data_IF_942751081482
#
_entry.id   IF_942751081482
#
_cell.length_a   1.000
_cell.length_b   1.000
_cell.length_c   1.000
_cell.angle_alpha   90.00
_cell.angle_beta   90.00
_cell.angle_gamma   90.00
#
_symmetry.space_group_name_H-M   'P 1'
#
loop_
_entity.id
_entity.type
_entity.pdbx_description
1 polymer ?
#
# COMPACT_ATOMS: atom_id res chain seq x y z
N UNK A 1 21.65 -3.48 7.58
CA UNK A 1 20.99 -4.29 7.85
C UNK A 1 19.24 -3.44 8.48
N UNK A 2 18.86 -3.78 8.08
CA UNK A 2 17.73 -2.98 8.66
C UNK A 2 16.81 -3.85 9.83
N UNK A 3 16.71 -3.72 11.04
CA UNK A 3 15.87 -4.39 12.23
C UNK A 3 14.46 -4.78 11.29
N UNK A 4 14.06 -5.65 11.11
CA UNK A 4 12.62 -6.44 10.60
C UNK A 4 12.30 -6.08 11.97
N UNK A 5 11.27 -4.99 11.53
CA UNK A 5 9.88 -4.16 12.71
C UNK A 5 8.95 -5.39 12.59
N UNK A 6 8.35 -6.06 13.43
CA UNK A 6 7.55 -6.58 13.36
C UNK A 6 6.06 -5.94 12.81
N UNK A 7 5.54 -6.62 11.89
CA UNK A 7 4.52 -5.79 11.23
C UNK A 7 3.33 -5.25 12.05
N UNK A 8 2.77 -3.79 11.85
CA UNK A 8 1.52 -2.99 13.06
C UNK A 8 0.54 -4.34 12.79
N UNK A 9 -0.58 -3.96 13.84
CA UNK A 9 -1.42 -4.79 14.47
C UNK A 9 -2.68 -4.85 12.80
N UNK A 10 -2.53 -3.78 11.68
CA UNK A 10 -3.75 -4.21 10.76
C UNK A 10 -2.98 -4.95 9.93
N UNK A 11 -1.69 -5.23 9.75
CA UNK A 11 -0.93 -6.08 8.78
C UNK A 11 -1.75 -6.92 8.05
N UNK A 12 -1.85 -7.07 6.82
CA UNK A 12 -1.86 -8.57 6.14
C UNK A 12 -1.96 -9.82 6.66
N UNK A 13 -0.23 -9.66 6.78
CA UNK A 13 0.22 -10.66 7.50
C UNK A 13 -0.11 -11.14 8.91
N UNK A 14 -0.53 -10.52 9.42
CA UNK A 14 -1.60 -11.00 10.83
C UNK A 14 -2.71 -11.62 10.30
N UNK A 15 -3.57 -10.75 9.63
CA UNK A 15 -4.57 -11.58 9.13
C UNK A 15 -4.59 -13.11 8.38
N UNK A 16 -3.45 -12.95 7.65
CA UNK A 16 -3.33 -13.97 6.91
C UNK A 16 -2.39 -15.30 7.50
N UNK A 17 -2.23 -14.81 8.64
CA UNK A 17 -1.85 -15.99 9.77
C UNK A 17 -2.19 -16.69 10.76
N UNK A 18 -3.47 -15.36 10.73
CA UNK A 18 -4.54 -15.74 11.87
C UNK A 18 -5.45 -16.89 10.75
N UNK A 19 -5.62 -16.56 9.77
CA UNK A 19 -6.62 -17.04 8.91
C UNK A 19 -6.12 -18.87 8.53
N UNK A 20 -4.71 -18.47 8.66
CA UNK A 20 -4.61 -19.84 8.23
C UNK A 20 -4.10 -21.01 9.28
N UNK A 21 -3.40 -20.19 10.66
CA UNK A 21 -3.90 -20.82 11.75
C UNK A 21 -4.75 -21.24 12.25
N UNK A 22 -6.18 -20.49 12.35
CA UNK A 22 -7.37 -20.74 12.57
C UNK A 22 -7.71 -22.03 12.10
N UNK A 23 -7.78 -22.03 10.24
CA UNK A 23 -7.72 -23.23 9.71
C UNK A 23 -7.06 -24.29 9.80
N UNK A 24 -6.15 -24.27 9.98
CA UNK A 24 -5.14 -25.33 10.51
C UNK A 24 -5.63 -26.18 11.63
N UNK A 25 -5.96 -25.40 12.51
CA UNK A 25 -6.83 -25.84 13.81
C UNK A 25 -8.03 -26.31 13.72
N UNK A 26 -8.48 -26.02 13.02
CA UNK A 26 -10.22 -26.37 12.50
C UNK A 26 -10.01 -27.58 12.22
N UNK A 27 -9.38 -27.74 11.22
CA UNK A 27 -9.32 -28.97 10.35
C UNK A 27 -8.63 -30.44 11.82
N UNK A 28 -7.56 -29.71 12.16
CA UNK A 28 -6.94 -31.11 13.26
C UNK A 28 -8.17 -30.98 14.41
N UNK A 29 -9.23 -30.30 14.58
CA UNK A 29 -10.17 -30.37 15.32
C UNK A 29 -10.73 -31.49 14.96
N UNK A 30 -11.72 -30.92 13.33
CA UNK A 30 -12.82 -31.56 13.09
C UNK A 30 -12.17 -32.98 12.47
N UNK A 31 -10.73 -33.08 12.12
CA UNK A 31 -10.39 -34.82 12.01
C UNK A 31 -10.26 -35.68 13.28
N UNK A 32 -9.79 -34.77 14.75
CA UNK A 32 -9.78 -35.63 15.88
C UNK A 32 -11.02 -35.75 16.14
N UNK A 33 -11.87 -34.67 15.74
CA UNK A 33 -13.52 -35.12 16.87
C UNK A 33 -14.39 -35.95 16.25
N UNK A 34 -14.14 -36.39 14.62
CA UNK A 34 -14.72 -37.35 14.02
C UNK A 34 -13.93 -38.41 14.03
N UNK A 35 -12.58 -38.46 14.14
CA UNK A 35 -12.68 -40.07 14.15
C UNK A 35 -12.97 -40.38 15.54
N UNK A 36 -13.11 -39.62 16.64
CA UNK A 36 -13.54 -40.22 18.19
C UNK A 36 -15.22 -40.43 17.81
N UNK A 37 -15.74 -39.80 17.24
CA UNK A 37 -17.39 -39.95 16.68
C UNK A 37 -17.53 -41.48 16.38
N UNK A 38 -16.73 -41.31 14.86
CA UNK A 38 -16.53 -42.84 14.59
C UNK A 38 -16.35 -43.72 15.18
N UNK A 39 -14.88 -44.26 15.84
CA UNK A 39 -14.70 -44.89 16.30
C UNK A 39 -15.53 -45.56 17.74
N UNK A 40 -16.03 -44.83 19.15
CA UNK A 40 -17.59 -44.76 20.12
C UNK A 40 -18.57 -45.59 19.12
N UNK A 41 -18.74 -45.07 18.00
CA UNK A 41 -20.09 -45.80 17.22
C UNK A 41 -20.05 -46.89 16.33
N UNK A 42 -18.52 -46.92 16.27
CA UNK A 42 -18.56 -48.56 15.06
C UNK A 42 -17.71 -49.27 16.31
N UNK A 43 -17.61 -49.32 17.67
CA UNK A 43 -16.97 -50.20 18.37
C UNK A 43 -18.31 -51.16 19.26
N UNK A 44 -19.29 -50.65 19.11
CA UNK A 44 -20.26 -51.05 19.50
C UNK A 44 -21.85 -52.28 18.65
N UNK A 45 -22.62 -53.22 18.61
CA UNK A 45 -23.15 -53.57 17.74
C UNK A 45 -24.53 -52.63 17.85
N UNK A 46 -25.07 -52.52 16.44
CA UNK A 46 -26.11 -51.89 16.35
C UNK A 46 -27.41 -52.51 16.98
N UNK A 47 -28.38 -51.51 17.37
CA UNK A 47 -29.28 -52.03 18.41
C UNK A 47 -30.36 -52.88 17.71
N UNK A 48 -30.61 -52.82 16.74
CA UNK A 48 -31.29 -53.94 15.65
C UNK A 48 -30.97 -55.13 15.58
N UNK A 49 -29.46 -55.86 15.79
CA UNK A 49 -28.27 -56.81 15.49
C UNK A 49 -28.12 -57.15 16.79
N UNK A 50 -28.60 -56.04 18.35
CA UNK A 50 -28.60 -56.86 19.16
C UNK A 50 -29.67 -57.11 19.76
N UNK A 51 -31.13 -56.65 19.12
CA UNK A 51 -32.49 -57.02 19.25
C UNK A 51 -32.51 -58.62 18.31
N UNK A 52 -31.91 -58.74 17.57
CA UNK A 52 -31.71 -59.87 16.79
C UNK A 52 -31.00 -60.91 17.23
N UNK A 53 -29.99 -60.77 17.77
CA UNK A 53 -29.20 -62.20 18.52
C UNK A 53 -29.92 -62.12 20.21
N UNK A 54 -30.51 -61.58 20.64
CA UNK A 54 -31.69 -61.58 21.87
C UNK A 54 -32.43 -62.16 21.73
N UNK A 55 -33.39 -62.29 20.53
CA UNK A 55 -34.27 -62.82 20.00
C UNK A 55 -33.90 -64.09 19.43
N UNK A 56 -32.85 -64.88 19.49
CA UNK A 56 -31.84 -65.99 18.85
C UNK A 56 -31.81 -66.70 20.08
N UNK A 57 -30.87 -66.22 20.98
CA UNK A 57 -30.81 -66.88 22.37
C UNK A 57 -32.14 -67.29 22.97
N UNK A 58 -33.51 -66.34 22.66
CA UNK A 58 -34.98 -66.26 23.43
C UNK A 58 -35.41 -67.76 22.29
N UNK A 59 -35.07 -67.97 21.32
CA UNK A 59 -35.23 -69.10 20.47
C UNK A 59 -34.96 -70.56 20.94
N UNK A 60 -33.18 -70.50 21.25
CA UNK A 60 -32.65 -71.63 21.72
C UNK A 60 -32.95 -71.54 22.92
N UNK A 61 -33.40 -71.08 23.73
CA UNK A 61 -34.14 -71.15 25.42
C UNK A 61 -35.23 -72.30 24.99
N UNK A 62 -35.81 -71.38 24.49
CA UNK A 62 -37.36 -72.60 24.11
C UNK A 62 -37.64 -73.66 23.39
N UNK A 63 -36.53 -73.82 22.48
CA UNK A 63 -36.16 -74.85 22.01
C UNK A 63 -35.85 -76.46 23.11
N UNK A 64 -35.08 -75.44 24.01
CA UNK A 64 -34.35 -76.36 25.13
C UNK A 64 -35.10 -76.77 26.08
N UNK A 65 -36.37 -75.59 26.22
CA UNK A 65 -37.48 -76.18 27.61
C UNK A 65 -38.48 -76.76 26.82
N UNK A 66 -38.61 -77.06 25.09
CA UNK A 66 -39.65 -78.09 24.64
C UNK A 66 -38.91 -79.33 24.00
N UNK A 67 -37.46 -79.27 23.87
CA UNK A 67 -37.25 -80.77 23.68
C UNK A 67 -35.53 -81.16 23.92
N UNK A 68 -35.64 -80.65 25.10
CA UNK A 68 -34.05 -81.06 25.68
C UNK A 68 -33.25 -80.72 24.56
N UNK A 69 -32.00 -81.63 24.54
CA UNK A 69 -30.87 -81.93 23.28
C UNK A 69 -31.46 -81.66 22.22
N UNK A 70 -32.29 -82.64 22.05
CA UNK A 70 -33.11 -83.07 20.38
C UNK A 70 -33.41 -81.36 20.18
N UNK A 71 -34.25 -81.20 20.89
CA UNK A 71 -35.14 -79.99 20.14
C UNK A 71 -34.02 -78.33 20.46
N UNK A 72 -32.67 -78.88 20.88
CA UNK A 72 -31.56 -77.62 20.65
C UNK A 72 -30.77 -77.85 19.12
N UNK A 73 -30.16 -79.57 18.61
CA UNK A 73 -30.38 -80.32 17.42
C UNK A 73 -30.79 -79.47 16.34
N UNK A 74 -32.52 -79.75 16.37
CA UNK A 74 -33.09 -79.35 15.15
C UNK A 74 -33.30 -77.40 15.15
N UNK A 75 -32.88 -77.01 16.26
CA UNK A 75 -32.49 -75.58 16.06
C UNK A 75 -31.13 -74.97 15.90
N UNK A 76 -30.49 -75.47 15.78
CA UNK A 76 -28.97 -75.41 15.34
C UNK A 76 -28.81 -75.47 13.61
N UNK A 77 -29.20 -76.82 13.48
CA UNK A 77 -29.39 -76.69 12.03
C UNK A 77 -29.96 -75.64 11.29
N UNK A 78 -31.21 -75.27 11.62
CA UNK A 78 -32.53 -74.46 11.36
C UNK A 78 -31.55 -72.83 11.06
N UNK A 79 -30.56 -72.78 12.51
CA UNK A 79 -29.97 -71.68 11.98
C UNK A 79 -28.39 -71.33 11.51
N UNK A 80 -27.71 -72.69 11.58
CA UNK A 80 -26.92 -73.02 10.53
C UNK A 80 -26.63 -73.08 9.40
N UNK A 81 -27.95 -73.08 8.26
CA UNK A 81 -28.28 -72.93 7.30
C UNK A 81 -28.72 -70.93 7.09
N UNK A 82 -28.94 -70.83 7.97
CA UNK A 82 -29.82 -69.22 8.22
C UNK A 82 -28.79 -68.02 8.13
N UNK A 83 -27.83 -68.41 9.32
CA UNK A 83 -26.81 -67.65 9.24
C UNK A 83 -25.58 -67.21 8.52
N UNK A 84 -25.02 -68.45 7.82
CA UNK A 84 -23.73 -68.97 7.68
C UNK A 84 -22.36 -68.52 9.02
N UNK A 85 -23.01 -68.91 9.83
CA UNK A 85 -21.87 -68.56 11.05
C UNK A 85 -21.82 -69.83 11.73
N UNK A 86 -20.85 -70.05 12.82
CA UNK A 86 -21.08 -70.94 13.73
C UNK A 86 -21.54 -70.43 14.90
N UNK A 87 -22.30 -71.63 15.33
CA UNK A 87 -23.48 -71.31 16.29
C UNK A 87 -23.48 -73.01 17.16
N UNK A 88 -23.49 -72.47 18.78
CA UNK A 88 -23.46 -73.02 19.71
C UNK A 88 -24.36 -73.43 21.15
N UNK A 89 -24.77 -73.87 21.43
CA UNK A 89 -25.80 -73.60 22.72
C UNK A 89 -25.07 -74.44 23.74
N UNK A 90 -24.44 -73.51 24.66
CA UNK A 90 -23.59 -74.02 26.38
C UNK A 90 -24.32 -74.28 27.27
N UNK A 91 -24.19 -75.15 28.32
CA UNK A 91 -24.88 -75.01 29.63
C UNK A 91 -23.97 -73.92 30.68
N UNK A 92 -24.05 -73.96 31.80
CA UNK A 92 -23.51 -73.22 33.15
C UNK A 92 -21.78 -73.33 33.46
N UNK A 93 -21.73 -75.02 33.04
CA UNK A 93 -20.50 -75.80 33.16
C UNK A 93 -19.75 -75.67 31.87
N UNK A 94 -19.68 -74.83 30.57
CA UNK A 94 -19.32 -74.41 29.23
C UNK A 94 -19.18 -75.82 28.72
N UNK A 95 -20.32 -76.80 28.88
CA UNK A 95 -20.93 -78.28 28.44
C UNK A 95 -21.72 -77.82 27.13
N UNK A 96 -21.26 -78.33 25.40
CA UNK A 96 -22.57 -78.29 25.20
C UNK A 96 -23.79 -79.07 25.54
N UNK A 97 -25.16 -78.30 25.40
CA UNK A 97 -26.40 -78.73 24.94
C UNK A 97 -26.74 -79.63 24.39
N UNK A 98 -26.07 -79.73 23.35
CA UNK A 98 -26.34 -80.40 21.81
C UNK A 98 -26.17 -82.08 22.20
N UNK A 99 -26.22 -82.93 21.06
CA UNK A 99 -26.20 -84.39 21.43
C UNK A 99 -24.57 -84.17 20.72
N UNK A 100 -24.10 -83.64 19.99
CA UNK A 100 -22.82 -83.13 19.36
C UNK A 100 -22.07 -82.78 20.18
N UNK A 101 -20.51 -82.75 20.45
CA UNK A 101 -19.43 -82.95 21.39
C UNK A 101 -19.00 -81.12 21.20
N UNK A 102 -18.25 -80.32 21.85
CA UNK A 102 -17.84 -79.47 20.93
C UNK A 102 -16.41 -80.10 20.87
N UNK A 103 -15.60 -79.44 19.49
CA UNK A 103 -13.83 -79.67 19.22
C UNK A 103 -13.32 -79.00 20.11
N UNK A 104 -12.17 -79.52 19.89
CA UNK A 104 -11.01 -78.81 20.45
C UNK A 104 -10.76 -76.96 20.02
N UNK A 105 -10.56 -77.37 19.13
CA UNK A 105 -10.64 -75.71 18.47
C UNK A 105 -11.95 -74.63 18.69
N UNK A 106 -13.13 -75.14 19.14
CA UNK A 106 -14.53 -74.37 19.70
C UNK A 106 -14.27 -74.27 21.36
N UNK A 107 -13.85 -75.63 21.91
CA UNK A 107 -13.44 -75.18 23.36
C UNK A 107 -12.37 -74.00 23.46
N UNK A 108 -11.54 -74.14 22.47
CA UNK A 108 -10.18 -73.12 22.75
C UNK A 108 -11.01 -71.51 22.72
N UNK A 109 -11.93 -71.22 21.54
CA UNK A 109 -12.48 -70.01 21.11
C UNK A 109 -13.87 -69.88 22.39
N UNK A 110 -14.08 -70.93 23.08
CA UNK A 110 -15.01 -70.53 24.72
C UNK A 110 -14.28 -69.78 25.34
N UNK A 111 -13.00 -69.80 25.85
CA UNK A 111 -11.88 -69.10 26.64
C UNK A 111 -11.91 -67.23 26.40
N UNK A 112 -12.61 -66.85 25.14
CA UNK A 112 -12.23 -65.52 24.63
C UNK A 112 -14.21 -65.13 24.09
N UNK A 113 -15.01 -65.73 24.85
CA UNK A 113 -16.26 -65.23 24.57
C UNK A 113 -16.77 -63.77 25.32
N UNK A 114 -17.29 -62.79 24.34
CA UNK A 114 -17.66 -61.74 24.70
C UNK A 114 -19.39 -61.11 24.92
N UNK A 115 -19.23 -60.23 26.01
CA UNK A 115 -21.04 -60.33 25.98
C UNK A 115 -21.81 -59.16 24.65
N UNK A 116 -22.55 -59.17 24.66
CA UNK A 116 -23.16 -58.10 23.81
C UNK A 116 -23.15 -56.49 23.68
N UNK A 117 -22.53 -56.41 25.36
CA UNK A 117 -22.42 -54.73 25.55
C UNK A 117 -20.98 -54.49 25.20
N UNK A 118 -20.39 -55.48 25.05
CA UNK A 118 -18.82 -55.49 24.84
C UNK A 118 -18.20 -54.75 23.93
N UNK A 119 -17.60 -53.94 23.24
CA UNK A 119 -16.92 -52.89 22.36
C UNK A 119 -16.28 -54.30 21.47
N UNK A 120 -16.16 -54.27 19.96
CA UNK A 120 -16.36 -55.19 19.17
C UNK A 120 -14.85 -55.12 18.41
N UNK A 121 -13.84 -55.42 18.71
CA UNK A 121 -12.12 -55.14 18.24
C UNK A 121 -12.55 -55.51 16.98
N UNK A 122 -11.07 -54.58 16.17
CA UNK A 122 -11.56 -54.07 14.82
C UNK A 122 -10.85 -55.65 13.96
N UNK A 123 -10.26 -56.84 14.40
CA UNK A 123 -9.92 -58.28 14.15
C UNK A 123 -10.65 -58.87 14.27
N UNK A 124 -11.09 -59.72 13.39
CA UNK A 124 -11.62 -61.02 13.30
C UNK A 124 -13.63 -61.04 13.62
N UNK A 125 -13.74 -61.97 13.65
CA UNK A 125 -15.25 -62.18 13.76
C UNK A 125 -15.46 -62.97 15.14
N UNK A 126 -15.89 -62.27 16.37
CA UNK A 126 -15.37 -62.59 17.62
C UNK A 126 -17.05 -63.44 17.93
N UNK A 127 -16.23 -64.22 19.33
CA UNK A 127 -17.60 -65.18 19.58
C UNK A 127 -18.64 -64.19 20.24
N UNK A 128 -19.71 -64.22 20.56
CA UNK A 128 -20.26 -63.70 21.39
C UNK A 128 -21.30 -64.57 22.41
N UNK A 129 -21.21 -64.05 23.66
CA UNK A 129 -21.96 -65.04 24.84
C UNK A 129 -23.32 -64.57 25.20
N UNK A 130 -24.43 -65.27 25.06
CA UNK A 130 -25.73 -64.39 25.27
C UNK A 130 -26.34 -64.86 25.92
N UNK A 131 -26.77 -64.95 27.35
CA UNK A 131 -27.35 -66.02 28.61
C UNK A 131 -28.90 -65.70 27.67
N UNK A 132 -29.68 -67.21 28.47
CA UNK A 132 -30.74 -67.21 28.14
C UNK A 132 -31.55 -65.94 29.20
N UNK A 133 -32.77 -65.50 28.31
CA UNK A 133 -33.03 -64.72 28.87
C UNK A 133 -33.96 -64.93 30.24
N UNK A 134 -35.25 -65.93 29.82
CA UNK A 134 -35.80 -66.02 31.14
C UNK A 134 -34.81 -66.82 32.25
N UNK A 135 -33.76 -67.81 31.90
CA UNK A 135 -32.97 -68.70 32.73
C UNK A 135 -31.35 -68.76 32.32
N UNK A 136 -30.79 -67.37 33.10
CA UNK A 136 -29.74 -67.56 32.33
C UNK A 136 -28.53 -68.26 33.23
N UNK A 137 -28.67 -69.21 33.94
CA UNK A 137 -28.44 -70.31 34.24
C UNK A 137 -28.65 -71.56 34.02
N UNK A 138 -29.39 -71.51 33.04
CA UNK A 138 -29.72 -72.83 32.47
C UNK A 138 -28.76 -73.29 30.72
N UNK A 139 -28.32 -72.06 30.43
CA UNK A 139 -27.33 -71.65 29.43
C UNK A 139 -26.91 -70.29 28.60
N UNK A 140 -26.33 -70.60 27.46
CA UNK A 140 -26.18 -69.34 26.83
C UNK A 140 -25.75 -69.50 25.59
N UNK A 141 -26.45 -68.67 24.64
CA UNK A 141 -26.22 -69.04 23.37
C UNK A 141 -24.70 -68.71 23.20
N UNK A 142 -23.79 -69.08 21.87
CA UNK A 142 -22.52 -68.84 21.72
C UNK A 142 -22.83 -68.56 19.82
N UNK A 143 -22.58 -67.75 19.65
CA UNK A 143 -22.59 -67.59 17.96
C UNK A 143 -21.54 -66.55 17.40
N UNK A 144 -20.83 -66.97 16.64
CA UNK A 144 -19.80 -66.00 15.74
C UNK A 144 -20.44 -65.04 15.25
N UNK A 145 -20.06 -63.83 15.21
CA UNK A 145 -20.78 -62.61 14.83
C UNK A 145 -21.03 -62.85 13.24
N UNK A 146 -22.38 -63.53 12.62
CA UNK A 146 -22.73 -63.04 11.17
C UNK A 146 -21.78 -61.46 11.04
N UNK A 147 -21.67 -61.81 9.18
CA UNK A 147 -20.92 -60.88 8.31
C UNK A 147 -21.98 -59.67 8.56
N UNK A 148 -23.00 -59.61 8.10
CA UNK A 148 -23.71 -58.67 8.08
C UNK A 148 -24.43 -57.38 9.48
N UNK A 149 -23.62 -58.18 10.42
CA UNK A 149 -23.61 -57.22 11.61
C UNK A 149 -22.54 -56.88 12.06
N UNK A 150 -21.42 -57.11 11.30
CA UNK A 150 -20.49 -55.92 11.53
C UNK A 150 -20.49 -54.96 11.13
N UNK A 151 -19.65 -54.27 12.55
CA UNK A 151 -19.78 -52.69 12.05
C UNK A 151 -18.96 -52.23 11.06
N UNK A 152 -19.20 -51.63 10.17
CA UNK A 152 -18.52 -51.03 9.09
C UNK A 152 -18.59 -51.21 7.25
N UNK A 153 -19.60 -51.48 7.28
CA UNK A 153 -20.01 -51.63 5.41
C UNK A 153 -19.90 -50.41 4.71
N UNK A 154 -19.77 -49.11 5.41
CA UNK A 154 -19.40 -47.53 4.73
C UNK A 154 -18.42 -46.91 5.94
N UNK A 155 -17.50 -47.59 6.36
CA UNK A 155 -16.50 -47.15 7.27
C UNK A 155 -15.26 -46.20 5.83
N UNK A 156 -14.94 -46.99 4.60
CA UNK A 156 -14.12 -46.87 3.43
C UNK A 156 -15.19 -45.41 3.09
N UNK A 157 -16.12 -45.57 2.58
CA UNK A 157 -16.86 -44.56 2.20
C UNK A 157 -16.68 -42.91 3.27
N UNK A 158 -16.96 -43.40 4.38
CA UNK A 158 -16.90 -42.42 5.54
C UNK A 158 -15.53 -41.91 5.61
N UNK A 159 -14.50 -42.63 5.63
CA UNK A 159 -12.78 -41.99 5.38
C UNK A 159 -12.83 -41.51 4.62
N UNK A 160 -13.23 -41.51 3.12
CA UNK A 160 -12.92 -40.90 1.74
C UNK A 160 -13.80 -39.66 2.13
N UNK A 161 -15.08 -39.56 2.79
CA UNK A 161 -15.63 -38.07 2.67
C UNK A 161 -14.46 -37.40 3.96
N UNK A 162 -14.59 -37.78 4.91
CA UNK A 162 -14.30 -37.14 6.09
C UNK A 162 -12.19 -36.75 6.13
N UNK A 163 -11.49 -37.61 5.35
CA UNK A 163 -10.62 -37.17 5.36
C UNK A 163 -9.50 -37.25 3.86
N UNK A 164 -11.08 -36.93 2.95
CA UNK A 164 -10.34 -36.10 1.37
C UNK A 164 -11.67 -34.91 0.99
N UNK A 165 -12.83 -35.44 1.02
CA UNK A 165 -13.99 -34.44 0.38
C UNK A 165 -14.26 -32.99 1.33
N UNK A 166 -13.88 -33.51 2.48
CA UNK A 166 -14.22 -32.25 3.01
C UNK A 166 -13.36 -31.15 3.93
N UNK A 167 -11.81 -31.74 3.80
CA UNK A 167 -10.79 -30.88 4.02
C UNK A 167 -10.52 -30.68 2.51
N UNK A 168 -10.76 -30.96 1.36
CA UNK A 168 -10.58 -30.33 0.24
C UNK A 168 -12.17 -29.17 -0.43
N UNK A 169 -12.81 -29.55 0.33
CA UNK A 169 -13.73 -27.81 0.28
C UNK A 169 -13.35 -27.05 1.26
N UNK A 170 -13.23 -27.28 2.20
CA UNK A 170 -12.17 -26.02 3.10
C UNK A 170 -11.56 -25.23 2.59
N UNK A 171 -10.41 -26.07 1.55
CA UNK A 171 -9.24 -25.79 1.13
C UNK A 171 -9.61 -25.13 -0.27
N UNK A 172 -10.54 -25.64 -0.53
CA UNK A 172 -11.20 -24.49 -2.06
C UNK A 172 -11.87 -23.29 -1.31
N UNK A 173 -12.68 -23.39 -0.71
CA UNK A 173 -13.18 -22.50 0.12
C UNK A 173 -12.09 -21.22 0.33
N UNK A 174 -10.92 -21.88 1.14
CA UNK A 174 -9.85 -21.00 1.41
C UNK A 174 -9.12 -20.62 0.49
N UNK A 175 -8.63 -20.98 -0.64
CA UNK A 175 -8.14 -20.37 -2.13
C UNK A 175 -8.98 -19.43 -2.61
N UNK A 176 -10.74 -19.46 -2.53
CA UNK A 176 -11.06 -18.37 -3.32
C UNK A 176 -11.37 -17.38 -2.38
N UNK A 177 -10.98 -17.62 -0.99
CA UNK A 177 -10.69 -16.10 0.00
C UNK A 177 -9.79 -15.78 -0.48
N UNK A 178 -8.58 -16.26 -0.27
CA UNK A 178 -7.28 -15.78 -0.72
C UNK A 178 -7.18 -15.09 -2.07
N UNK A 179 -7.81 -15.97 -2.86
CA UNK A 179 -8.04 -15.30 -4.49
C UNK A 179 -8.90 -13.56 -3.88
N UNK A 180 -9.89 -13.84 -3.47
CA UNK A 180 -10.70 -12.44 -3.32
C UNK A 180 -9.55 -11.34 -2.39
N UNK A 181 -9.20 -12.27 -1.61
CA UNK A 181 -8.16 -10.86 -0.76
C UNK A 181 -7.29 -10.43 -1.66
N UNK A 182 -5.87 -11.19 -2.20
CA UNK A 182 -4.75 -10.87 -2.51
C UNK A 182 -5.24 -10.66 -4.39
N UNK A 183 -5.64 -11.52 -4.79
CA UNK A 183 -4.96 -11.64 -6.51
C UNK A 183 -5.84 -10.25 -7.16
N UNK A 184 -7.29 -10.20 -6.52
CA UNK A 184 -8.65 -9.25 -7.09
C UNK A 184 -7.89 -8.04 -7.40
N UNK A 185 -7.58 -7.62 -5.99
CA UNK A 185 -6.97 -6.17 -5.80
C UNK A 185 -5.43 -6.05 -6.46
N UNK A 186 -4.41 -6.99 -6.89
CA UNK A 186 -3.32 -6.56 -7.45
C UNK A 186 -3.39 -6.78 -9.32
N UNK A 187 -4.65 -7.52 -9.51
CA UNK A 187 -5.17 -7.17 -10.74
C UNK A 187 -5.26 -5.86 -10.80
N UNK A 188 -6.34 -5.32 -10.03
CA UNK A 188 -6.81 -3.70 -10.37
C UNK A 188 -5.51 -3.11 -10.44
N UNK A 189 -4.64 -3.30 -9.36
CA UNK A 189 -3.38 -2.29 -9.63
C UNK A 189 -2.85 -1.95 -10.93
N UNK A 190 -2.91 -3.87 -11.38
CA UNK A 190 -2.02 -4.03 -12.40
C UNK A 190 -2.84 -3.29 -13.99
N UNK A 191 -4.33 -3.31 -13.90
CA UNK A 191 -5.18 -3.29 -14.86
C UNK A 191 -4.90 -1.23 -14.76
N UNK A 192 -4.78 -0.76 -13.86
CA UNK A 192 -4.55 0.86 -13.85
C UNK A 192 -3.16 0.86 -14.17
N UNK A 193 -2.36 0.50 -14.44
CA UNK A 193 -1.01 0.55 -14.78
C UNK A 193 -0.89 0.72 -15.96
N UNK A 194 -1.30 -0.52 -16.42
CA UNK A 194 -1.67 -1.19 -17.79
C UNK A 194 -2.48 0.26 -18.82
N UNK A 195 -3.38 0.96 -18.15
CA UNK A 195 -4.10 2.10 -18.83
C UNK A 195 -3.51 3.00 -19.12
N UNK A 196 -2.72 3.20 -18.02
CA UNK A 196 -1.17 4.49 -18.18
C UNK A 196 -0.38 4.31 -19.27
N UNK A 197 -0.11 3.03 -19.60
CA UNK A 197 0.57 2.91 -20.70
C UNK A 197 -0.06 3.02 -22.12
N UNK A 198 -1.12 3.14 -22.00
CA UNK A 198 -2.00 3.23 -22.97
C UNK A 198 -2.65 4.97 -23.15
N UNK A 199 -2.17 5.93 -22.37
CA UNK A 199 -2.50 7.22 -22.49
C UNK A 199 -3.17 7.17 -21.65
N UNK A 200 -4.36 6.21 -21.17
CA UNK A 200 -5.41 6.86 -20.27
C UNK A 200 -5.18 6.81 -18.61
N UNK A 201 -4.88 8.49 -18.62
CA UNK A 201 -4.51 8.81 -17.08
C UNK A 201 -4.92 9.45 -16.19
N UNK A 202 -6.48 9.28 -17.07
CA UNK A 202 -7.85 9.74 -15.84
C UNK A 202 -8.60 8.20 -14.87
N UNK A 203 -7.71 7.24 -15.48
CA UNK A 203 -8.22 5.87 -14.48
C UNK A 203 -7.96 6.60 -13.33
N UNK A 204 -8.66 5.90 -12.00
CA UNK A 204 -8.32 6.24 -10.48
C UNK A 204 -8.75 4.66 -10.35
N UNK A 205 -7.96 4.16 -8.98
CA UNK A 205 -8.33 3.71 -8.18
C UNK A 205 -9.89 3.34 -7.27
N UNK A 206 -10.32 2.47 -7.40
CA UNK A 206 -11.45 1.98 -7.05
C UNK A 206 -11.35 2.30 -5.12
N UNK A 207 -12.60 3.00 -5.08
CA UNK A 207 -12.25 3.96 -3.39
C UNK A 207 -12.12 2.71 -2.38
N UNK A 208 -12.48 1.23 -2.74
CA UNK A 208 -12.42 0.04 -1.64
C UNK A 208 -11.09 -0.37 -1.64
N UNK A 209 -9.99 -0.13 -2.50
CA UNK A 209 -8.44 -0.33 -1.80
C UNK A 209 -7.83 0.53 -1.21
N UNK A 210 -7.94 1.83 -1.69
CA UNK A 210 -7.63 2.77 -1.33
C UNK A 210 -7.85 3.31 0.35
N UNK A 211 -9.03 2.86 0.52
CA UNK A 211 -9.41 3.07 2.43
C UNK A 211 -9.12 1.72 3.03
N UNK A 212 -8.48 0.80 2.32
CA UNK A 212 -8.02 -0.25 3.35
C UNK A 212 -7.09 0.05 4.31
N UNK A 213 -7.54 -0.10 5.51
CA UNK A 213 -6.05 -0.16 6.68
C UNK A 213 -4.48 -1.19 6.43
N UNK A 214 -4.19 -2.10 5.21
CA UNK A 214 -3.19 -2.95 5.20
C UNK A 214 -2.28 -2.31 4.83
N UNK A 215 -1.11 -3.17 3.88
CA UNK A 215 -0.02 -2.87 3.47
C UNK A 215 -0.54 -2.85 1.82
N UNK A 216 -1.21 -3.24 1.44
CA UNK A 216 -1.88 -3.15 -0.04
C UNK A 216 -3.09 -2.04 -0.09
N UNK A 217 -3.77 -1.19 1.19
CA UNK A 217 -4.55 -0.43 0.75
C UNK A 217 -3.09 1.56 1.30
N UNK A 218 -1.76 0.97 1.92
CA UNK A 218 -0.97 1.97 1.66
C UNK A 218 -0.25 1.87 0.19
N UNK A 219 0.35 0.66 -0.27
CA UNK A 219 0.72 0.68 -1.55
C UNK A 219 -0.47 1.50 -2.64
N UNK A 220 -1.74 0.87 -2.44
CA UNK A 220 -2.80 1.65 -2.96
C UNK A 220 -2.37 3.27 -3.23
N UNK A 221 -2.62 3.69 -2.00
CA UNK A 221 -2.41 5.13 -1.44
C UNK A 221 -1.14 6.02 -2.70
N UNK A 222 -0.40 5.12 -2.17
CA UNK A 222 1.51 5.36 -3.03
C UNK A 222 0.96 5.79 -4.58
N UNK A 223 0.27 4.83 -4.64
CA UNK A 223 0.15 4.23 -6.23
C UNK A 223 -0.95 5.38 -6.89
N UNK A 224 -1.82 5.91 -6.37
CA UNK A 224 -2.89 6.94 -6.48
C UNK A 224 -2.33 8.17 -6.41
N UNK A 225 -1.32 8.36 -5.16
CA UNK A 225 -0.34 9.95 -5.30
C UNK A 225 0.61 9.96 -6.40
N UNK A 226 1.09 9.08 -6.74
CA UNK A 226 2.07 8.91 -8.10
C UNK A 226 1.30 9.31 -9.36
N UNK A 227 0.31 8.59 -9.46
CA UNK A 227 -0.55 8.61 -10.01
C UNK A 227 -1.09 10.71 -10.52
N UNK A 228 -1.73 10.74 -9.99
CA UNK A 228 -1.93 12.39 -9.72
C UNK A 228 -0.84 13.02 -9.59
N UNK A 229 0.44 13.13 -9.29
CA UNK A 229 1.66 13.61 -9.80
C UNK A 229 2.04 13.54 -11.21
N UNK A 230 2.16 12.14 -11.75
CA UNK A 230 2.34 11.87 -13.02
C UNK A 230 1.63 12.65 -13.93
N UNK A 231 -0.29 12.59 -13.68
CA UNK A 231 -1.10 13.48 -14.73
C UNK A 231 -0.81 14.88 -14.77
N UNK A 232 -0.40 15.54 -13.37
CA UNK A 232 -0.34 17.18 -13.58
C UNK A 232 0.90 17.42 -13.94
N UNK A 233 1.87 16.45 -13.61
CA UNK A 233 3.24 16.86 -14.59
C UNK A 233 2.88 16.68 -16.21
N UNK A 234 2.44 16.22 -16.83
CA UNK A 234 1.71 15.77 -17.89
C UNK A 234 1.17 16.94 -18.84
N UNK A 235 0.01 17.07 -17.62
CA UNK A 235 -0.61 18.16 -17.84
C UNK A 235 -0.10 19.88 -18.29
N UNK A 236 0.20 20.13 -17.43
CA UNK A 236 1.73 21.06 -17.33
C UNK A 236 2.31 21.11 -18.16
N UNK A 237 3.07 20.21 -18.86
CA UNK A 237 3.73 20.21 -19.65
C UNK A 237 2.97 20.34 -21.51
N UNK A 238 1.82 19.35 -21.66
CA UNK A 238 0.96 19.75 -22.67
C UNK A 238 0.93 21.12 -22.85
N UNK A 239 0.40 21.84 -21.53
CA UNK A 239 -0.28 23.41 -21.01
C UNK A 239 0.85 24.51 -21.87
N UNK A 240 2.27 24.40 -21.15
CA UNK A 240 3.68 24.69 -21.42
C UNK A 240 3.72 24.37 -23.28
N UNK A 241 3.69 23.69 -23.54
CA UNK A 241 3.94 23.71 -25.12
C UNK A 241 3.10 24.31 -25.97
N UNK A 242 1.71 24.19 -25.45
CA UNK A 242 0.69 24.63 -26.22
C UNK A 242 0.98 26.19 -26.50
N UNK A 243 1.03 26.49 -25.03
CA UNK A 243 1.07 28.15 -25.12
C UNK A 243 2.36 28.81 -25.68
N UNK A 244 3.35 27.88 -25.13
CA UNK A 244 5.04 28.13 -26.13
C UNK A 244 4.38 28.48 -27.38
N UNK A 245 3.56 27.32 -27.83
CA UNK A 245 3.33 27.32 -29.64
C UNK A 245 2.63 28.86 -30.15
N UNK A 246 1.74 29.41 -29.08
CA UNK A 246 0.87 30.42 -29.23
C UNK A 246 2.13 31.43 -29.42
N UNK A 247 2.79 31.23 -27.78
CA UNK A 247 3.81 32.98 -28.24
C UNK A 247 4.81 32.89 -29.16
N UNK A 248 5.53 31.94 -29.34
CA UNK A 248 6.05 31.68 -31.30
C UNK A 248 5.60 32.54 -32.17
N UNK A 249 4.15 31.75 -32.22
CA UNK A 249 3.31 32.68 -33.44
C UNK A 249 3.20 34.22 -33.70
N UNK A 250 3.20 35.02 -32.87
CA UNK A 250 2.87 35.89 -32.32
C UNK A 250 3.79 36.58 -33.31
N UNK A 251 5.70 36.73 -32.65
CA UNK A 251 6.58 36.92 -33.14
C UNK A 251 7.21 36.76 -34.75
N UNK A 252 6.43 35.65 -35.18
CA UNK A 252 6.87 34.97 -36.57
C UNK A 252 6.01 35.69 -37.15
N UNK A 253 4.81 35.42 -37.04
CA UNK A 253 3.84 37.04 -37.77
C UNK A 253 4.12 37.61 -38.14
N UNK A 254 4.85 38.82 -36.83
CA UNK A 254 4.97 40.21 -37.35
C UNK A 254 6.47 40.26 -38.11
N UNK A 255 7.41 39.33 -37.96
CA UNK A 255 8.57 38.86 -38.95
C UNK A 255 8.01 39.44 -40.46
N UNK A 256 7.28 38.21 -40.32
CA UNK A 256 6.50 38.29 -41.89
C UNK A 256 5.79 39.15 -42.37
N UNK A 257 5.57 40.21 -41.53
CA UNK A 257 4.49 41.43 -42.07
C UNK A 257 5.69 42.23 -41.85
N UNK A 258 6.77 42.25 -41.56
CA UNK A 258 7.98 43.14 -41.26
C UNK A 258 8.77 42.67 -42.80
N UNK A 259 9.08 41.70 -43.06
CA UNK A 259 9.50 41.29 -44.34
C UNK A 259 8.68 41.45 -45.80
N UNK A 260 7.64 41.38 -45.38
CA UNK A 260 7.10 42.03 -46.68
C UNK A 260 6.69 43.91 -46.97
N UNK A 261 6.99 44.02 -45.54
CA UNK A 261 6.89 45.73 -45.80
C UNK A 261 8.00 46.47 -46.25
N UNK A 262 8.04 47.89 -46.88
CA UNK A 262 9.05 48.54 -47.50
C UNK A 262 9.36 49.77 -46.73
N UNK A 263 10.03 49.09 -45.46
CA UNK A 263 11.02 49.75 -44.27
C UNK A 263 12.42 49.96 -45.08
N UNK A 264 12.68 50.99 -44.14
CA UNK A 264 14.18 50.97 -44.59
C UNK A 264 15.36 49.98 -44.13
N UNK A 265 16.03 49.49 -44.74
CA UNK A 265 16.78 48.30 -43.98
C UNK A 265 17.11 48.28 -42.80
N UNK A 266 17.72 49.50 -42.15
CA UNK A 266 17.87 49.91 -41.00
C UNK A 266 17.44 49.29 -39.61
N UNK A 267 15.89 50.36 -40.20
CA UNK A 267 14.39 50.19 -39.02
C UNK A 267 14.05 48.29 -38.85
N UNK A 268 14.10 47.71 -40.42
CA UNK A 268 14.00 46.35 -40.41
C UNK A 268 14.86 45.31 -39.77
N UNK A 269 16.05 45.72 -39.60
CA UNK A 269 17.15 44.74 -39.00
C UNK A 269 16.96 45.30 -37.30
N UNK A 270 16.83 46.40 -37.16
CA UNK A 270 16.28 46.23 -35.14
C UNK A 270 15.19 46.03 -35.15
N UNK A 271 14.02 45.80 -36.14
CA UNK A 271 12.91 45.02 -35.83
C UNK A 271 12.87 43.16 -35.52
N UNK A 272 14.02 42.94 -36.25
CA UNK A 272 13.73 41.58 -36.97
C UNK A 272 15.29 41.17 -35.26
N UNK A 273 15.85 41.92 -34.73
CA UNK A 273 17.13 41.22 -33.73
C UNK A 273 15.81 41.75 -32.97
N UNK A 274 15.27 42.73 -32.39
CA UNK A 274 14.31 42.60 -31.45
C UNK A 274 13.29 41.37 -31.07
N UNK A 275 12.43 41.08 -32.26
CA UNK A 275 11.70 40.07 -32.08
C UNK A 275 12.33 38.47 -31.85
N UNK A 276 13.80 38.12 -32.67
CA UNK A 276 14.61 37.28 -32.56
C UNK A 276 15.08 36.89 -30.85
N UNK A 277 15.02 38.25 -30.36
CA UNK A 277 16.37 38.41 -28.76
C UNK A 277 14.61 38.19 -27.78
N UNK A 278 13.45 38.30 -28.74
CA UNK A 278 12.21 37.87 -27.51
C UNK A 278 11.95 36.10 -27.47
N UNK A 279 11.93 35.81 -28.83
CA UNK A 279 11.88 34.70 -29.14
C UNK A 279 12.91 33.75 -28.21
N UNK A 280 14.46 34.14 -28.31
CA UNK A 280 15.35 33.54 -27.45
C UNK A 280 14.70 33.20 -26.33
N UNK A 281 15.23 34.45 -25.49
CA UNK A 281 14.24 34.91 -24.12
C UNK A 281 13.31 33.96 -23.76
N UNK A 282 12.42 33.75 -24.56
CA UNK A 282 10.97 32.83 -24.39
C UNK A 282 11.43 31.35 -24.32
N UNK A 283 12.07 30.59 -25.17
CA UNK A 283 12.65 29.42 -25.00
C UNK A 283 13.68 29.19 -24.00
N UNK A 284 14.65 30.43 -23.45
CA UNK A 284 15.28 29.90 -22.27
C UNK A 284 14.62 30.11 -20.99
N UNK A 285 13.04 30.98 -20.96
CA UNK A 285 12.39 31.10 -19.51
C UNK A 285 11.67 30.03 -19.61
N UNK A 286 11.02 29.21 -20.33
CA UNK A 286 10.42 28.26 -20.75
C UNK A 286 11.20 26.77 -20.58
N UNK A 287 12.63 26.94 -20.87
CA UNK A 287 13.68 25.52 -20.63
C UNK A 287 13.57 25.39 -19.08
N UNK A 288 14.19 26.31 -18.52
CA UNK A 288 14.29 27.04 -16.83
C UNK A 288 13.12 26.24 -16.24
N UNK A 289 11.76 26.72 -16.93
CA UNK A 289 10.79 26.49 -16.13
C UNK A 289 10.50 24.81 -16.29
N UNK A 290 11.03 24.48 -17.12
CA UNK A 290 10.79 22.83 -17.41
C UNK A 290 11.78 21.99 -16.17
N UNK A 291 12.53 22.81 -16.34
CA UNK A 291 14.16 21.88 -16.01
C UNK A 291 13.90 22.41 -14.29
N UNK A 292 13.48 23.36 -13.51
CA UNK A 292 13.24 23.68 -12.40
C UNK A 292 12.28 22.71 -11.69
N UNK A 293 11.23 22.27 -12.59
CA UNK A 293 10.15 21.34 -12.05
C UNK A 293 10.84 19.55 -12.08
N UNK A 294 11.74 19.25 -13.39
CA UNK A 294 11.73 18.29 -13.20
C UNK A 294 13.29 17.53 -12.32
N UNK A 295 14.13 18.83 -12.41
CA UNK A 295 15.47 18.27 -11.67
C UNK A 295 15.62 18.66 -10.21
N UNK A 296 15.56 17.28 -9.85
CA UNK A 296 15.93 17.38 -8.25
C UNK A 296 17.23 16.92 -7.57
N UNK A 297 18.49 17.02 -8.28
CA UNK A 297 19.37 17.36 -7.61
C UNK A 297 19.53 18.07 -6.67
N UNK A 298 20.26 17.95 -5.32
CA UNK A 298 20.68 18.68 -4.82
C UNK A 298 21.34 19.99 -4.95
N UNK A 299 20.93 21.51 -5.36
CA UNK A 299 21.39 22.10 -5.20
C UNK A 299 22.92 22.58 -4.51
N UNK A 300 23.92 23.21 -4.68
CA UNK A 300 25.26 23.56 -3.80
C UNK A 300 24.44 24.87 -2.86
N UNK A 301 24.72 24.28 -1.48
CA UNK A 301 23.67 25.26 -0.30
C UNK A 301 24.85 26.08 -0.02
N UNK A 302 24.83 27.58 0.06
CA UNK A 302 25.62 28.26 0.37
C UNK A 302 25.32 29.97 1.21
N UNK A 303 26.10 30.09 1.69
CA UNK A 303 26.41 31.43 3.08
C UNK A 303 25.56 32.64 1.55
N UNK A 304 24.89 33.32 1.14
CA UNK A 304 24.78 34.31 0.58
C UNK A 304 24.24 35.67 1.24
N UNK A 305 24.80 36.66 0.54
CA UNK A 305 24.92 38.16 1.59
C UNK A 305 23.88 38.76 0.18
N UNK A 306 22.43 38.93 0.89
CA UNK A 306 21.55 39.71 0.10
C UNK A 306 21.68 40.94 -0.57
N UNK A 307 22.59 42.08 0.47
CA UNK A 307 23.23 43.47 0.19
C UNK A 307 23.83 42.99 -1.23
N UNK A 308 25.15 42.44 -1.40
CA UNK A 308 26.02 42.49 -2.29
C UNK A 308 25.29 41.85 -3.68
N UNK A 309 24.66 40.63 -3.26
CA UNK A 309 23.62 40.38 -4.16
C UNK A 309 22.69 41.20 -5.55
N UNK A 310 22.12 41.98 -4.48
CA UNK A 310 21.27 43.09 -4.71
C UNK A 310 22.21 44.15 -5.86
N UNK A 311 23.44 44.28 -4.89
CA UNK A 311 24.49 45.33 -6.21
C UNK A 311 24.33 45.16 -7.39
N UNK A 312 25.19 43.45 -7.30
CA UNK A 312 25.37 42.82 -8.31
C UNK A 312 24.19 42.83 -9.61
N UNK A 313 22.40 42.55 -9.00
CA UNK A 313 21.53 42.51 -9.81
C UNK A 313 21.09 43.83 -10.39
N UNK A 314 21.34 44.98 -9.06
CA UNK A 314 21.29 46.11 -10.02
C UNK A 314 21.70 46.94 -10.83
N UNK A 315 23.35 46.80 -11.17
CA UNK A 315 24.33 46.78 -11.97
C UNK A 315 23.87 46.83 -13.14
N UNK A 316 23.69 45.71 -13.37
CA UNK A 316 23.29 44.61 -14.72
C UNK A 316 21.60 45.50 -14.86
N UNK A 317 20.73 45.84 -14.12
CA UNK A 317 19.37 45.83 -14.55
C UNK A 317 19.53 47.57 -15.22
N UNK A 318 20.55 48.33 -14.35
CA UNK A 318 20.42 49.64 -14.94
C UNK A 318 21.52 50.10 -16.01
N UNK A 319 22.43 49.12 -16.51
CA UNK A 319 22.68 48.92 -18.03
C UNK A 319 21.84 48.57 -18.95
N UNK A 320 20.77 47.35 -18.50
CA UNK A 320 20.08 47.03 -19.65
C UNK A 320 18.43 47.79 -19.73
N UNK A 321 17.87 48.37 -18.67
CA UNK A 321 16.92 49.46 -18.76
C UNK A 321 17.65 50.76 -18.39
N UNK A 322 18.31 51.32 -18.66
CA UNK A 322 18.38 52.64 -18.46
C UNK A 322 18.49 53.50 -17.04
N UNK A 323 17.76 52.40 -16.42
CA UNK A 323 17.48 53.17 -15.21
C UNK A 323 18.53 53.93 -14.34
N UNK A 324 18.58 54.88 -13.76
CA UNK A 324 19.22 55.28 -12.58
C UNK A 324 19.14 54.56 -11.43
N UNK A 325 20.48 54.18 -11.09
CA UNK A 325 21.13 53.43 -10.01
C UNK A 325 20.33 53.70 -8.74
N UNK A 326 20.22 55.40 -8.40
CA UNK A 326 19.31 55.97 -7.03
C UNK A 326 18.00 55.59 -6.52
N UNK A 327 17.08 55.01 -8.35
CA UNK A 327 15.97 54.26 -8.03
C UNK A 327 15.89 52.68 -7.87
N UNK A 328 16.62 52.17 -7.44
CA UNK A 328 16.91 50.64 -7.10
C UNK A 328 17.80 50.70 -5.63
N UNK A 329 16.43 51.13 -4.87
CA UNK A 329 16.95 51.13 -3.05
C UNK A 329 17.07 50.12 -2.68
N UNK A 330 18.18 49.27 -1.65
CA UNK A 330 18.28 48.30 -0.73
C UNK A 330 18.47 49.10 0.52
N UNK A 331 17.38 48.66 1.26
CA UNK A 331 17.63 49.48 2.43
C UNK A 331 17.26 47.88 4.28
N UNK A 332 17.99 46.75 2.76
CA UNK A 332 18.36 45.27 3.48
C UNK A 332 19.57 45.59 4.72
N UNK A 333 19.52 44.82 5.67
CA UNK A 333 20.42 44.82 7.05
C UNK A 333 21.64 44.40 6.27
N UNK A 334 23.00 44.43 6.19
CA UNK A 334 24.38 44.28 6.03
C UNK A 334 24.62 42.68 6.57
N UNK A 335 23.98 42.07 7.61
CA UNK A 335 23.54 40.94 8.35
C UNK A 335 22.81 40.10 7.95
N UNK A 336 21.98 40.23 6.54
CA UNK A 336 20.53 39.60 6.15
C UNK A 336 21.78 38.76 5.55
N UNK A 337 21.86 37.58 5.80
CA UNK A 337 22.48 35.95 5.30
C UNK A 337 21.26 35.27 5.19
N UNK A 338 21.39 34.80 4.08
CA UNK A 338 20.34 33.73 3.61
C UNK A 338 20.82 32.60 3.07
N UNK A 339 20.60 31.15 3.34
CA UNK A 339 20.99 30.09 2.31
C UNK A 339 20.35 29.29 1.75
N UNK A 340 21.67 28.85 0.58
CA UNK A 340 20.72 28.48 -0.89
C UNK A 340 21.98 28.71 -1.89
N UNK A 341 21.14 28.57 -3.30
CA UNK A 341 21.82 28.49 -3.98
C UNK A 341 22.22 29.73 -5.02
N UNK A 342 23.25 30.64 -4.79
CA UNK A 342 23.52 31.84 -5.80
C UNK A 342 22.86 32.07 -6.68
N UNK A 343 23.05 31.32 -7.85
CA UNK A 343 22.45 31.09 -9.29
C UNK A 343 20.99 31.24 -9.37
N UNK A 344 20.71 30.64 -8.41
CA UNK A 344 19.24 29.97 -8.21
C UNK A 344 18.42 31.13 -8.05
N UNK A 345 18.84 32.11 -6.48
CA UNK A 345 18.09 33.13 -5.63
C UNK A 345 18.44 34.35 -6.66
N UNK A 346 19.87 34.73 -7.34
CA UNK A 346 19.86 35.39 -8.22
C UNK A 346 18.87 35.85 -9.12
N UNK A 347 18.82 34.83 -10.18
CA UNK A 347 17.81 34.12 -11.29
C UNK A 347 16.09 35.17 -10.54
N UNK A 348 15.75 34.32 -9.16
CA UNK A 348 14.44 34.80 -8.87
C UNK A 348 14.51 36.00 -8.18
N UNK A 349 15.57 36.97 -8.10
CA UNK A 349 15.62 38.45 -7.69
C UNK A 349 15.57 39.45 -8.72
N UNK A 350 16.20 38.58 -9.93
CA UNK A 350 16.66 39.64 -10.91
C UNK A 350 15.33 39.58 -12.11
N UNK A 351 14.49 38.02 -12.07
CA UNK A 351 12.87 38.08 -12.33
C UNK A 351 11.88 39.33 -11.63
N UNK A 352 11.79 39.37 -10.53
CA UNK A 352 11.38 40.15 -9.50
C UNK A 352 11.65 41.57 -9.74
N UNK A 353 13.05 41.82 -10.00
CA UNK A 353 13.42 42.73 -10.24
C UNK A 353 12.77 43.75 -11.71
N UNK A 354 13.30 43.10 -12.71
CA UNK A 354 12.77 43.05 -14.25
C UNK A 354 11.27 43.41 -13.87
N UNK A 355 10.50 42.54 -14.00
CA UNK A 355 9.07 43.21 -13.54
C UNK A 355 8.50 43.95 -12.39
N UNK A 356 9.21 44.75 -11.28
CA UNK A 356 9.23 46.16 -10.73
C UNK A 356 9.56 46.93 -11.59
N UNK A 357 10.88 46.89 -12.20
CA UNK A 357 11.08 47.97 -12.70
C UNK A 357 10.17 48.00 -14.22
N UNK A 358 9.78 47.39 -15.03
CA UNK A 358 8.43 47.12 -16.36
C UNK A 358 7.05 47.68 -15.82
N UNK A 359 7.18 47.50 -15.10
CA UNK A 359 5.57 47.81 -14.31
C UNK A 359 5.75 49.29 -13.52
N UNK A 360 6.73 49.85 -13.14
CA UNK A 360 6.87 51.21 -12.43
C UNK A 360 6.93 51.91 -13.37
N UNK A 361 6.12 53.44 -13.22
CA UNK A 361 6.56 54.76 -14.20
C UNK A 361 7.96 54.94 -14.08
N UNK A 362 7.88 55.77 -15.38
CA UNK A 362 9.31 56.80 -15.48
C UNK A 362 9.70 57.46 -13.94
N UNK A 363 11.01 57.13 -13.32
CA UNK A 363 10.92 58.12 -12.50
C UNK A 363 10.74 57.18 -10.96
N UNK A 364 10.07 56.16 -11.33
CA UNK A 364 9.61 55.76 -9.95
C UNK A 364 10.88 54.49 -9.02
N UNK A 365 10.10 54.44 -8.23
CA UNK A 365 11.70 54.17 -7.14
C UNK A 365 11.06 52.40 -6.89
N UNK A 366 11.24 51.23 -6.81
CA UNK A 366 11.78 50.04 -6.94
C UNK A 366 12.58 49.79 -5.41
N UNK A 367 12.13 49.35 -4.03
CA UNK A 367 13.19 49.16 -3.30
C UNK A 367 12.79 47.61 -2.32
N UNK A 368 14.02 46.87 -2.13
CA UNK A 368 14.36 45.72 -1.52
C UNK A 368 14.46 46.31 0.10
N UNK A 369 13.65 45.64 0.84
CA UNK A 369 14.14 45.75 2.42
C UNK A 369 13.45 44.45 2.98
N UNK A 370 13.68 44.09 3.82
CA UNK A 370 13.84 43.02 4.50
C UNK A 370 13.85 42.99 6.57
N UNK A 371 12.99 42.39 6.95
CA UNK A 371 13.72 41.51 8.62
C UNK A 371 13.71 40.20 9.09
N UNK A 372 14.55 40.16 10.11
CA UNK A 372 14.69 38.55 10.67
C UNK A 372 13.29 38.70 11.38
N UNK A 373 13.47 37.37 10.65
CA UNK A 373 11.69 36.07 11.86
C UNK A 373 12.47 34.97 11.86
N UNK A 374 13.05 34.83 13.35
CA UNK A 374 13.79 33.87 13.80
C UNK A 374 15.00 32.93 12.76
N UNK A 375 14.60 31.80 11.95
CA UNK A 375 15.55 31.18 11.52
C UNK A 375 15.25 31.73 9.62
N UNK A 376 14.57 32.51 9.68
CA UNK A 376 14.43 32.79 8.11
C UNK A 376 14.50 34.32 8.11
N UNK A 377 14.75 34.99 6.85
CA UNK A 377 14.82 36.38 6.52
C UNK A 377 13.49 36.53 5.64
N UNK A 378 12.57 37.41 5.83
CA UNK A 378 10.76 37.66 5.37
C UNK A 378 11.84 39.18 4.33
N UNK A 379 12.12 39.32 3.24
CA UNK A 379 12.36 40.36 2.04
C UNK A 379 11.10 40.40 1.50
N UNK A 380 10.81 41.58 1.32
CA UNK A 380 9.79 42.12 0.39
C UNK A 380 10.63 42.86 -1.00
N UNK A 381 10.16 43.12 -1.87
CA UNK A 381 10.14 43.98 -2.96
C UNK A 381 9.29 44.67 -3.50
N UNK A 382 9.33 45.80 -3.34
CA UNK A 382 7.79 47.27 -3.46
C UNK A 382 8.25 48.36 -5.20
N UNK A 383 7.43 48.27 -5.83
CA UNK A 383 7.24 48.83 -6.82
C UNK A 383 6.67 50.17 -7.11
N UNK A 384 6.35 51.00 -7.72
CA UNK A 384 5.73 52.03 -7.47
C UNK A 384 4.37 52.46 -8.82
N UNK A 385 4.08 50.81 -9.58
CA UNK A 385 3.31 50.58 -10.16
C UNK A 385 1.83 50.54 -9.80
N UNK A 386 1.03 50.36 -10.93
CA UNK A 386 -0.72 50.35 -10.95
C UNK A 386 -1.07 48.97 -9.99
N UNK A 387 -0.35 48.51 -9.00
CA UNK A 387 -0.57 47.42 -8.39
C UNK A 387 -1.83 46.23 -8.85
N UNK A 388 -2.27 45.48 -8.52
CA UNK A 388 -2.69 44.00 -8.92
C UNK A 388 -3.82 43.88 -7.77
N UNK A 389 -4.69 43.14 -8.70
CA UNK A 389 -6.19 43.37 -8.11
C UNK A 389 -6.12 42.04 -7.45
N UNK A 390 -6.95 41.66 -5.47
CA UNK A 390 -6.48 41.01 -4.40
C UNK A 390 -6.91 39.58 -5.19
N UNK A 391 -7.98 39.70 -6.13
CA UNK A 391 -8.38 38.38 -6.91
C UNK A 391 -7.63 37.76 -8.31
N UNK A 392 -6.49 38.86 -8.29
CA UNK A 392 -5.25 38.11 -9.31
C UNK A 392 -3.74 37.80 -8.64
N UNK A 393 -3.85 38.32 -7.41
CA UNK A 393 -2.39 38.31 -6.86
C UNK A 393 -1.66 36.48 -6.11
N UNK A 394 -2.71 35.64 -6.61
CA UNK A 394 -2.28 34.37 -6.77
C UNK A 394 -1.91 33.94 -8.40
N UNK A 395 -2.87 34.26 -9.17
CA UNK A 395 -2.88 34.41 -10.83
C UNK A 395 -1.28 34.58 -11.49
N UNK A 396 -0.82 35.67 -11.03
CA UNK A 396 0.82 36.31 -11.78
C UNK A 396 1.32 35.41 -11.35
N UNK A 397 1.75 34.28 -10.49
CA UNK A 397 2.75 33.23 -10.74
C UNK A 397 2.28 32.28 -11.68
N UNK A 398 1.24 32.17 -12.18
CA UNK A 398 0.99 30.90 -13.14
C UNK A 398 1.85 31.31 -14.42
N UNK A 399 2.38 30.54 -14.78
CA UNK A 399 2.95 30.98 -16.22
C UNK A 399 1.88 30.90 -17.42
N UNK A 400 2.34 32.01 -18.55
CA UNK A 400 1.47 32.90 -19.30
C UNK A 400 0.85 33.24 -18.84
N UNK A 401 0.80 33.56 -17.47
CA UNK A 401 -0.30 34.74 -17.09
C UNK A 401 0.08 35.81 -17.64
N UNK A 402 -0.80 37.08 -18.22
CA UNK A 402 -0.42 38.24 -18.20
C UNK A 402 -1.88 39.18 -17.96
N UNK A 403 -1.72 39.79 -16.80
CA UNK A 403 -3.16 40.87 -16.72
C UNK A 403 -3.89 42.07 -17.87
N UNK A 404 -4.69 41.89 -17.93
CA UNK A 404 -5.40 43.12 -18.69
C UNK A 404 -4.97 44.52 -18.59
N UNK A 405 -4.39 44.86 -19.03
CA UNK A 405 -4.19 46.26 -19.44
C UNK A 405 -2.44 46.44 -20.19
N UNK A 406 -1.46 45.51 -20.07
CA UNK A 406 -0.28 45.70 -20.62
C UNK A 406 -0.41 45.04 -22.22
N UNK A 407 0.22 46.48 -22.64
CA UNK A 407 0.36 47.05 -24.42
C UNK A 407 0.92 45.95 -25.11
N UNK A 408 0.23 45.33 -25.82
CA UNK A 408 1.04 44.83 -26.85
C UNK A 408 2.09 44.80 -27.33
N UNK A 409 3.03 44.59 -26.68
CA UNK A 409 4.28 45.02 -27.22
C UNK A 409 5.92 45.26 -26.03
N UNK A 410 5.51 45.14 -24.96
CA UNK A 410 5.89 45.11 -23.60
C UNK A 410 6.85 44.08 -23.52
N UNK A 411 7.47 42.88 -23.99
CA UNK A 411 8.84 42.29 -24.40
C UNK A 411 8.41 41.21 -23.09
N UNK A 412 7.20 40.97 -22.31
CA UNK A 412 7.75 39.87 -21.33
C UNK A 412 6.42 38.74 -21.81
N UNK A 413 6.95 37.52 -21.19
CA UNK A 413 5.79 36.81 -21.56
C UNK A 413 4.91 35.93 -20.38
N UNK A 414 5.61 36.64 -19.37
CA UNK A 414 4.53 35.78 -18.20
C UNK A 414 5.21 35.18 -17.17
N UNK A 415 6.61 34.76 -17.96
CA UNK A 415 7.18 33.05 -17.11
C UNK A 415 7.57 33.87 -15.97
N UNK A 416 8.41 35.22 -15.41
CA UNK A 416 9.25 35.88 -15.04
C UNK A 416 9.14 35.35 -13.52
N UNK A 417 7.39 35.55 -13.10
CA UNK A 417 7.17 35.98 -11.69
C UNK A 417 6.85 33.93 -10.96
N UNK A 418 6.77 33.19 -12.04
CA UNK A 418 6.55 31.86 -12.33
C UNK A 418 7.41 31.17 -12.03
N UNK A 419 8.78 31.17 -12.91
CA UNK A 419 10.37 30.77 -12.43
C UNK A 419 10.24 31.54 -11.08
N UNK A 420 10.55 32.56 -10.81
CA UNK A 420 10.55 33.27 -9.53
C UNK A 420 10.28 32.25 -8.19
N UNK A 421 9.21 32.11 -8.09
CA UNK A 421 8.49 31.60 -7.31
C UNK A 421 8.91 29.93 -6.89
N UNK A 422 9.43 29.01 -8.30
CA UNK A 422 9.49 28.07 -8.86
C UNK A 422 11.16 27.62 -7.90
N UNK A 423 12.07 28.80 -8.18
CA UNK A 423 13.68 29.09 -7.55
C UNK A 423 13.02 29.54 -6.42
N UNK A 424 12.53 29.78 -5.99
CA UNK A 424 12.46 29.84 -4.33
C UNK A 424 12.05 28.72 -3.44
N UNK A 425 10.96 28.23 -3.57
CA UNK A 425 10.44 27.11 -3.47
C UNK A 425 11.36 25.77 -3.69
N UNK A 426 12.42 25.56 -4.39
CA UNK A 426 13.80 24.86 -4.48
C UNK A 426 14.50 24.51 -3.31
N UNK A 427 14.61 26.13 -2.83
CA UNK A 427 15.77 26.34 -2.00
C UNK A 427 15.25 26.34 -0.59
N UNK A 428 13.87 25.94 -0.11
CA UNK A 428 12.71 25.64 0.78
C UNK A 428 12.06 27.08 1.43
N UNK A 429 12.34 27.91 0.78
CA UNK A 429 11.65 29.31 0.61
C UNK A 429 10.02 29.28 0.22
N UNK A 430 9.93 30.64 0.52
CA UNK A 430 8.16 30.61 -0.17
C UNK A 430 8.02 32.22 -0.80
N UNK A 431 7.30 32.37 -1.89
CA UNK A 431 7.05 33.70 -2.64
C UNK A 431 5.64 34.17 -2.78
N UNK A 432 5.18 35.16 -2.25
CA UNK A 432 3.55 35.54 -2.23
C UNK A 432 3.79 36.99 -2.86
N UNK A 433 2.91 37.39 -2.82
CA UNK A 433 2.16 39.07 -3.37
C UNK A 433 1.38 39.55 -2.48
N UNK A 434 1.48 40.51 -1.89
CA UNK A 434 0.49 41.47 -1.66
C UNK A 434 -0.07 43.08 -2.83
N UNK A 435 -1.15 43.56 -1.90
CA UNK A 435 -1.00 44.92 -2.98
C UNK A 435 -0.44 46.02 -1.68
N UNK A 436 0.54 46.48 -2.32
CA UNK A 436 1.14 47.17 -1.73
C UNK A 436 0.26 49.08 -1.91
N UNK A 437 1.20 49.96 -1.15
CA UNK A 437 0.43 51.25 -0.77
C UNK A 437 0.52 52.10 -1.55
N UNK A 438 1.59 52.17 -2.86
CA UNK A 438 1.81 52.30 -3.79
C UNK A 438 1.93 51.67 -5.31
N UNK A 439 2.23 50.01 -4.83
CA UNK A 439 1.90 49.28 -6.04
C UNK A 439 2.40 48.01 -5.49
N UNK A 440 2.94 46.82 -6.37
CA UNK A 440 2.83 45.37 -6.29
C UNK A 440 3.91 45.26 -4.79
N UNK A 441 3.78 44.46 -3.61
CA UNK A 441 4.85 43.97 -3.03
C UNK A 441 4.99 42.36 -3.23
N UNK A 442 5.91 41.77 -3.73
CA UNK A 442 6.41 40.21 -3.71
C UNK A 442 7.32 40.52 -2.49
N UNK A 443 6.95 39.46 -1.64
CA UNK A 443 7.22 38.83 -0.25
C UNK A 443 8.20 37.30 -0.86
N UNK A 444 9.18 37.38 0.04
CA UNK A 444 10.15 36.11 -0.08
C UNK A 444 10.26 36.16 1.15
N UNK A 445 10.43 34.66 1.55
CA UNK A 445 10.87 34.08 3.10
C UNK A 445 12.07 33.21 3.08
N UNK A 446 13.25 33.16 3.33
CA UNK A 446 14.27 32.57 2.92
C UNK A 446 15.04 31.91 4.10
N UNK A 447 15.23 30.85 3.91
CA UNK A 447 16.25 30.59 5.75
C UNK A 447 17.60 30.87 5.90
N UNK A 448 17.53 31.94 6.87
CA UNK A 448 18.53 32.56 7.38
C UNK A 448 19.87 31.38 7.34
N UNK A 449 20.94 31.94 7.12
CA UNK A 449 22.11 31.71 7.52
C UNK A 449 22.87 32.17 9.23
N UNK A 450 22.96 31.44 10.07
CA UNK A 450 23.20 32.02 11.45
C UNK A 450 25.12 31.53 11.63
N UNK A 451 25.79 30.95 10.45
CA UNK A 451 27.16 30.80 10.77
C UNK A 451 27.74 32.30 10.06
N UNK A 452 27.26 32.81 8.96
CA UNK A 452 28.05 34.32 8.80
C UNK A 452 27.85 35.10 9.23
N UNK A 453 26.84 35.21 10.37
CA UNK A 453 26.77 36.30 11.30
C UNK A 453 27.65 36.55 12.67
N UNK A 454 27.70 34.83 12.68
CA UNK A 454 28.94 34.90 13.81
C UNK A 454 30.69 35.71 13.11
N UNK A 455 30.72 35.69 11.99
CA UNK A 455 32.02 35.60 11.66
C UNK A 455 32.39 36.94 11.30
N UNK A 456 31.29 38.21 11.33
CA UNK A 456 31.51 39.55 10.93
C UNK A 456 31.27 40.20 12.78
N UNK A 457 30.78 39.32 13.43
CA UNK A 457 30.74 39.60 14.88
C UNK A 457 32.36 39.52 15.61
N UNK A 458 32.98 38.33 14.80
CA UNK A 458 34.42 38.45 15.19
C UNK A 458 35.85 38.94 14.46
N UNK A 459 35.23 39.66 12.87
CA UNK A 459 35.85 40.57 12.60
C UNK A 459 35.75 41.87 13.36
N UNK A 460 34.99 42.34 13.53
CA UNK A 460 34.86 43.57 14.33
C UNK A 460 35.04 43.87 15.78
N UNK A 461 36.13 42.67 16.55
CA UNK A 461 37.15 43.42 17.61
C UNK A 461 38.38 43.60 17.67
N UNK A 462 38.60 45.09 18.18
CA UNK A 462 40.46 44.62 17.75
C UNK A 462 41.02 43.50 18.46
N UNK A 463 42.17 43.54 17.52
CA UNK A 463 43.05 42.11 18.20
C UNK A 463 43.07 41.64 19.32
N UNK A 464 43.41 41.09 19.94
CA UNK A 464 43.61 40.62 21.16
C UNK A 464 45.55 40.20 21.27
N UNK A 465 45.98 41.49 21.91
CA UNK A 465 47.14 41.24 21.71
C UNK A 465 47.90 40.01 22.44
N UNK A 466 48.78 39.18 21.88
CA UNK A 466 49.54 37.57 21.81
C UNK A 466 49.59 37.67 22.94
N UNK A 467 49.84 36.60 23.63
CA UNK A 467 50.14 35.53 24.89
C UNK A 467 49.85 34.48 24.35
N UNK A 468 50.95 33.39 24.52
CA UNK A 468 51.50 32.33 23.88
C UNK A 468 50.44 31.06 24.83
N UNK A 469 50.23 30.28 23.99
CA UNK A 469 49.49 28.95 24.54
C UNK A 469 48.91 27.91 23.66
N UNK A 470 49.50 27.03 23.18
CA UNK A 470 49.03 25.67 22.47
C UNK A 470 47.90 25.43 21.36
N UNK A 471 48.37 24.76 20.61
CA UNK A 471 47.78 24.87 19.19
C UNK A 471 47.20 23.09 19.79
N UNK A 472 46.23 23.15 20.13
CA UNK A 472 45.58 21.29 20.39
C UNK A 472 44.01 22.38 20.71
N UNK A 473 43.39 22.21 19.82
CA UNK A 473 41.54 22.52 19.83
C UNK A 473 41.05 22.86 18.69
N UNK A 474 41.08 22.42 17.19
CA UNK A 474 40.53 22.58 16.06
C UNK A 474 40.01 21.47 15.22
N UNK A 475 39.13 20.55 15.87
CA UNK A 475 38.41 19.36 15.08
C UNK A 475 37.09 19.20 15.83
N UNK A 476 36.11 20.20 15.44
CA UNK A 476 35.04 19.86 15.35
C UNK A 476 33.94 21.39 15.32
N UNK A 477 33.37 21.37 13.79
CA UNK A 477 32.29 21.60 13.34
C UNK A 477 32.22 21.14 12.14
#
# INVERSE_FOLDING_TARGET
MKRSELPGRHSLFWKLAFLLVAFCLLMIWLSWSWGRYMEERNQFLSDEARGTLSRYASQAEQAWQRGGRSGIDDWLQSMELREASWVGVIGGNLQSLSNEPLNEQELQRLTFLRGLDWPIHKQGRPWLRIPFPKEPAAGSLVIELPERFLPGKYRVLWRVITNGVIPGLFTLLLCVGLYRLLVVPLNNLREQANAWRADQLNVRLSSGITQRPDELGELARAFDSMSERLQSTVSLQQQLLRDLSHELRTPLSRLRVASESEQGLVQLRERIGREVDGMQRLVEDTLQLAWLDTDRTPLPDEAIQIQALWEMLTDNACYESGWPSLQLQCAVDSSCWVRGNLNTLAQALENILRNAIRHSPAGGIVRLDGRRDGDYWHLWLEDQGGGVAEADLQRIFLPFTRLDGSRPGDGGFGLGLSIARNAVQRQGGSLWAESGGAGLRLNLRLIADNCAVSLDAIAGKPAPTVSSADPSSCQQC
#
